data_IF_033314276805
#
_entry.id   IF_033314276805
#
_cell.length_a   1.000
_cell.length_b   1.000
_cell.length_c   1.000
_cell.angle_alpha   90.00
_cell.angle_beta   90.00
_cell.angle_gamma   90.00
#
_symmetry.space_group_name_H-M   'P 1'
#
loop_
_entity.id
_entity.type
_entity.pdbx_description
1 polymer ?
#
# COMPACT_ATOMS: atom_id res chain seq x y z
N UNK A 1 -16.31 -15.07 7.33
CA UNK A 1 -16.66 -15.08 6.15
C UNK A 1 -15.88 -14.66 4.65
N UNK A 2 -15.73 -15.09 3.99
CA UNK A 2 -15.11 -14.72 2.72
C UNK A 2 -15.92 -14.02 2.02
N UNK A 3 -15.31 -12.68 1.37
CA UNK A 3 -15.75 -11.70 0.99
C UNK A 3 -15.93 -11.29 -0.74
N UNK A 4 -16.22 -10.94 -1.64
CA UNK A 4 -15.77 -10.60 -2.52
C UNK A 4 -15.01 -9.16 -2.62
N UNK A 5 -14.14 -8.71 -3.52
CA UNK A 5 -13.45 -7.84 -2.94
C UNK A 5 -12.76 -7.37 -4.61
N UNK A 6 -13.48 -6.24 -4.68
CA UNK A 6 -13.30 -5.63 -6.11
C UNK A 6 -11.74 -4.17 -6.05
N UNK A 7 -11.83 -4.16 -4.95
CA UNK A 7 -10.63 -2.97 -4.73
C UNK A 7 -10.09 -2.79 -3.39
N UNK A 8 -8.67 -2.56 -3.69
CA UNK A 8 -7.88 -2.02 -2.33
C UNK A 8 -6.85 -0.92 -2.28
N UNK A 9 -7.64 -0.20 -2.01
CA UNK A 9 -6.96 1.36 -1.78
C UNK A 9 -5.78 2.13 -0.64
N UNK A 10 -5.24 2.48 -1.05
CA UNK A 10 -4.53 3.55 0.90
C UNK A 10 -3.71 4.77 0.06
N UNK A 11 -4.45 5.79 0.82
CA UNK A 11 -3.96 7.62 0.38
C UNK A 11 -2.85 7.28 1.03
N UNK A 12 -1.55 7.22 0.37
CA UNK A 12 -0.55 7.97 1.24
C UNK A 12 -0.17 9.39 1.23
N UNK A 13 0.70 10.07 1.53
CA UNK A 13 1.28 11.20 1.56
C UNK A 13 3.01 11.10 1.93
N UNK A 14 3.62 12.19 0.87
CA UNK A 14 5.33 12.84 1.42
C UNK A 14 5.12 14.52 1.84
N UNK A 15 5.50 14.46 2.66
CA UNK A 15 6.29 15.98 3.32
C UNK A 15 7.75 15.93 3.83
N UNK A 16 8.74 15.83 2.47
CA UNK A 16 9.90 15.71 2.78
C UNK A 16 10.75 16.70 3.99
N UNK A 17 10.30 17.88 4.39
CA UNK A 17 10.70 18.52 5.86
C UNK A 17 10.65 17.81 6.87
N UNK A 18 9.44 16.83 7.05
CA UNK A 18 8.88 16.49 8.25
C UNK A 18 9.59 14.53 8.46
N UNK A 19 10.51 14.24 7.20
CA UNK A 19 10.51 12.67 6.73
C UNK A 19 9.42 12.02 6.77
N UNK A 20 8.56 12.12 6.38
CA UNK A 20 7.58 11.44 5.63
C UNK A 20 7.83 10.92 4.17
N UNK A 21 8.01 10.16 3.74
CA UNK A 21 8.10 9.80 1.89
C UNK A 21 7.07 8.69 2.06
N UNK A 22 6.89 8.76 0.58
CA UNK A 22 5.71 7.92 -0.16
C UNK A 22 6.56 5.89 -0.30
N UNK A 23 5.67 5.15 0.14
CA UNK A 23 6.58 3.90 -0.05
C UNK A 23 7.31 3.37 -1.44
N UNK A 24 8.07 3.00 -1.47
CA UNK A 24 8.79 2.55 -2.52
C UNK A 24 8.84 1.11 -2.88
N UNK A 25 8.09 -0.37 -1.97
CA UNK A 25 7.75 -1.38 -2.49
C UNK A 25 6.01 -0.72 -1.84
N UNK A 26 4.92 -1.53 -2.47
CA UNK A 26 3.35 -2.28 -1.81
C UNK A 26 3.18 -3.39 -2.45
N UNK A 27 2.68 -4.01 -1.50
CA UNK A 27 2.45 -5.17 -1.58
C UNK A 27 0.85 -5.52 -1.22
N UNK A 28 0.11 -5.91 -2.37
CA UNK A 28 -1.31 -6.42 -1.67
C UNK A 28 -1.65 -7.47 -1.57
N UNK A 29 -1.99 -8.58 -0.93
CA UNK A 29 -2.31 -9.75 -0.46
C UNK A 29 -3.50 -10.20 0.35
N UNK A 30 -4.25 -11.57 -0.42
CA UNK A 30 -5.40 -11.97 0.39
C UNK A 30 -5.21 -13.29 0.88
N UNK A 31 -6.08 -13.85 1.27
CA UNK A 31 -6.15 -15.19 2.33
C UNK A 31 -7.23 -15.11 2.97
N UNK A 32 -7.72 -17.11 2.80
CA UNK A 32 -9.16 -17.28 3.24
C UNK A 32 -8.66 -17.96 5.01
N UNK A 33 -7.57 -18.13 5.11
CA UNK A 33 -7.43 -18.45 6.34
C UNK A 33 -6.41 -17.93 7.32
N UNK A 34 -5.60 -16.91 6.72
CA UNK A 34 -5.05 -15.97 7.36
C UNK A 34 -3.73 -16.12 7.67
N UNK A 35 -3.07 -17.39 7.33
CA UNK A 35 -2.21 -17.67 7.32
C UNK A 35 -1.24 -17.83 6.06
N UNK A 36 -1.25 -18.65 4.88
CA UNK A 36 -1.58 -18.62 3.45
C UNK A 36 -1.54 -17.31 2.66
N UNK A 37 -0.91 -16.75 2.40
CA UNK A 37 -1.27 -15.28 1.49
C UNK A 37 -0.96 -15.31 -0.12
N UNK A 38 -2.14 -15.01 -0.69
CA UNK A 38 -2.04 -15.13 -2.14
C UNK A 38 -1.32 -13.73 -2.87
N UNK A 39 -0.60 -13.32 -3.12
CA UNK A 39 -0.21 -11.40 -4.18
C UNK A 39 -1.08 -11.09 -4.98
N UNK A 40 -1.97 -10.43 -4.71
CA UNK A 40 -2.83 -9.79 -5.72
C UNK A 40 -2.11 -8.70 -6.19
N UNK A 41 -1.08 -8.01 -6.03
CA UNK A 41 -0.56 -6.97 -6.67
C UNK A 41 0.96 -6.84 -5.78
N UNK A 42 2.02 -6.77 -6.69
CA UNK A 42 3.01 -5.87 -6.24
C UNK A 42 3.70 -4.98 -7.13
N UNK A 43 3.46 -3.50 -6.16
CA UNK A 43 4.27 -2.45 -6.99
C UNK A 43 5.57 -1.73 -6.68
N UNK A 44 6.12 -1.04 -7.72
CA UNK A 44 7.50 -0.85 -7.09
C UNK A 44 7.82 0.89 -7.73
N UNK A 45 8.33 2.07 -6.63
CA UNK A 45 7.87 3.16 -7.42
C UNK A 45 9.57 3.52 -6.60
N UNK A 46 10.12 4.33 -8.01
CA UNK A 46 10.92 5.31 -6.97
C UNK A 46 10.53 6.53 -6.15
N UNK A 47 11.78 6.64 -5.03
CA UNK A 47 11.10 7.96 -3.76
C UNK A 47 11.93 8.76 -4.45
N UNK A 48 11.86 9.98 -4.51
CA UNK A 48 12.22 11.29 -4.79
C UNK A 48 11.89 12.24 -3.65
N UNK A 49 12.69 13.37 -3.52
CA UNK A 49 12.42 14.30 -2.92
C UNK A 49 12.12 15.94 -3.56
N UNK A 50 12.36 15.27 -4.65
CA UNK A 50 12.13 16.68 -5.98
C UNK A 50 10.81 17.28 -5.46
N UNK A 51 9.53 16.56 -5.05
CA UNK A 51 8.30 17.04 -4.63
C UNK A 51 8.41 17.26 -2.95
N UNK A 52 8.29 18.25 -2.66
CA UNK A 52 8.19 18.36 -0.75
C UNK A 52 7.38 17.66 -0.46
N UNK A 53 6.07 18.01 -1.01
CA UNK A 53 4.72 17.73 -0.64
C UNK A 53 3.61 16.92 -1.92
N UNK A 54 3.29 15.52 -1.54
CA UNK A 54 2.44 14.58 -1.99
C UNK A 54 1.34 14.45 -1.55
N UNK A 55 0.36 13.84 -2.51
CA UNK A 55 -0.35 12.88 -2.25
C UNK A 55 -0.54 12.24 -3.21
N UNK A 56 -0.77 10.40 -3.14
CA UNK A 56 -0.92 9.52 -3.88
C UNK A 56 -1.82 8.21 -3.14
N UNK A 57 -2.70 7.94 -4.14
CA UNK A 57 -3.30 6.60 -3.98
C UNK A 57 -2.65 5.64 -4.70
N UNK A 58 -2.60 4.23 -3.96
CA UNK A 58 -1.75 3.22 -4.62
C UNK A 58 -2.90 2.23 -4.07
N UNK A 59 -3.39 1.54 -5.40
CA UNK A 59 -4.50 0.15 -5.57
C UNK A 59 -4.19 -0.85 -5.83
N UNK A 60 -4.75 -1.66 -6.09
CA UNK A 60 -5.43 -2.37 -6.45
C UNK A 60 -6.85 -2.97 -6.86
N UNK A 61 -6.72 -3.20 -8.46
CA UNK A 61 -8.30 -3.31 -8.78
C UNK A 61 -8.67 -4.51 -9.50
N UNK A 62 -9.14 -5.09 -9.28
CA UNK A 62 -9.80 -6.66 -10.07
C UNK A 62 -10.88 -7.76 -9.93
N UNK A 63 -11.12 -8.57 -9.59
CA UNK A 63 -12.08 -9.74 -9.10
C UNK A 63 -11.22 -10.55 -8.39
N UNK A 64 -11.29 -10.61 -6.61
CA UNK A 64 -11.08 -11.45 -5.83
C UNK A 64 -12.12 -11.86 -4.86
N UNK A 65 -11.91 -12.38 -4.07
CA UNK A 65 -12.67 -13.41 -2.59
C UNK A 65 -11.69 -13.55 -1.91
N UNK A 66 -12.02 -13.17 -0.45
CA UNK A 66 -11.30 -13.53 0.50
C UNK A 66 -11.72 -12.99 1.46
N UNK A 67 -10.86 -13.68 2.85
CA UNK A 67 -11.62 -13.05 4.38
C UNK A 67 -10.48 -12.08 5.16
N UNK A 68 -9.18 -11.93 5.09
CA UNK A 68 -8.23 -11.15 5.06
C UNK A 68 -7.53 -10.99 3.91
N UNK A 69 -7.38 -9.66 4.24
CA UNK A 69 -6.33 -8.45 3.47
C UNK A 69 -5.06 -8.21 4.31
N UNK A 70 -3.83 -8.60 3.72
CA UNK A 70 -2.71 -7.86 3.52
C UNK A 70 -2.52 -7.03 2.76
N UNK A 71 -1.79 -5.44 3.19
CA UNK A 71 -1.61 -4.22 2.58
C UNK A 71 0.11 -4.03 3.72
N UNK A 72 1.07 -4.22 2.71
CA UNK A 72 2.47 -4.00 2.86
C UNK A 72 3.34 -3.17 2.33
N UNK A 73 3.55 -1.41 2.77
CA UNK A 73 3.75 -0.60 2.24
C UNK A 73 5.13 -0.70 3.08
N UNK A 74 6.41 -0.81 2.64
CA UNK A 74 7.81 -0.69 2.61
C UNK A 74 8.75 0.67 2.39
N UNK A 75 9.70 1.02 3.06
CA UNK A 75 10.65 2.11 3.22
C UNK A 75 11.54 2.09 2.20
N UNK A 76 12.05 2.64 1.12
CA UNK A 76 13.18 2.79 0.28
C UNK A 76 14.50 2.58 1.67
N UNK A 77 15.30 2.06 0.54
CA UNK A 77 16.61 2.08 1.16
C UNK A 77 17.21 3.67 1.38
N UNK A 78 17.21 3.99 0.37
CA UNK A 78 17.70 5.20 0.62
C UNK A 78 17.26 6.35 1.34
N UNK A 79 16.07 6.73 1.35
CA UNK A 79 15.54 7.39 2.20
C UNK A 79 15.39 6.79 3.52
N UNK A 80 15.49 6.83 4.73
CA UNK A 80 14.95 6.89 6.11
C UNK A 80 13.66 7.89 6.39
N UNK A 81 12.99 7.18 7.58
CA UNK A 81 11.81 7.94 7.94
C UNK A 81 10.85 7.47 7.92
N UNK A 82 9.34 8.29 7.91
CA UNK A 82 8.32 7.80 8.08
C UNK A 82 7.15 7.24 6.92
N UNK A 83 6.65 6.33 6.94
CA UNK A 83 5.77 5.99 5.91
C UNK A 83 3.98 6.37 6.58
N UNK A 84 3.63 7.37 5.80
CA UNK A 84 1.75 7.56 6.50
C UNK A 84 1.18 7.13 5.34
N UNK A 85 -0.15 6.69 6.11
CA UNK A 85 -1.49 6.62 5.45
C UNK A 85 -2.71 6.70 6.69
N UNK A 86 -3.87 7.30 5.67
CA UNK A 86 -4.81 7.91 6.45
C UNK A 86 -5.91 6.41 6.42
N UNK A 87 -5.78 6.08 5.65
CA UNK A 87 -7.50 4.88 5.70
C UNK A 87 -7.12 4.14 4.51
N UNK A 88 -7.33 2.60 4.69
CA UNK A 88 -7.36 0.97 3.71
C UNK A 88 -8.48 1.54 3.50
N UNK A 89 -9.13 1.24 2.25
CA UNK A 89 -10.48 1.37 1.74
C UNK A 89 -10.38 -0.07 0.56
N UNK A 90 -11.17 -0.70 0.99
CA UNK A 90 -11.74 -2.34 0.58
C UNK A 90 -12.83 -1.89 0.38
N UNK A 91 -13.57 -2.46 -1.30
CA UNK A 91 -14.91 -2.83 -1.51
C UNK A 91 -14.87 -3.58 -2.61
#
# INVERSE_FOLDING_TARGET
KETPIHSITAAFMQVVGAEVFLPETVIISISDDGINFTELQKQHFEVSKETPIRFTDISWQGEAKGRYVRYQAQAGSEFGGWIFTDEIIVK
#
